data_IF_730335149058
#
_entry.id   IF_730335149058
#
_cell.length_a   1.000
_cell.length_b   1.000
_cell.length_c   1.000
_cell.angle_alpha   90.00
_cell.angle_beta   90.00
_cell.angle_gamma   90.00
#
_symmetry.space_group_name_H-M   'P 1'
#
loop_
_entity.id
_entity.type
_entity.pdbx_description
1 polymer ?
#
# COMPACT_ATOMS: atom_id res chain seq x y z
N UNK A 1 -16.83 -16.57 16.72
CA UNK A 1 -15.76 -16.76 16.59
C UNK A 1 -15.13 -15.27 15.53
N UNK A 2 -14.25 -14.82 15.94
CA UNK A 2 -13.56 -13.64 15.10
C UNK A 2 -13.21 -14.21 13.84
N UNK A 3 -13.11 -13.11 12.94
CA UNK A 3 -12.65 -12.94 11.03
C UNK A 3 -11.39 -12.93 11.63
N UNK A 4 -10.57 -14.11 11.25
CA UNK A 4 -9.04 -13.33 11.29
C UNK A 4 -8.91 -12.73 10.14
N UNK A 5 -9.67 -12.46 8.90
CA UNK A 5 -8.94 -11.25 8.27
C UNK A 5 -9.43 -10.06 8.41
N UNK A 6 -10.75 -9.69 9.58
CA UNK A 6 -10.95 -8.70 10.14
C UNK A 6 -9.37 -8.16 11.17
N UNK A 7 -9.06 -9.06 11.50
CA UNK A 7 -7.93 -9.12 12.60
C UNK A 7 -7.00 -8.51 12.06
N UNK A 8 -6.39 -9.12 10.77
CA UNK A 8 -5.34 -8.53 10.06
C UNK A 8 -5.41 -7.17 9.95
N UNK A 9 -6.42 -7.11 8.74
CA UNK A 9 -6.80 -5.77 8.43
C UNK A 9 -6.71 -4.56 9.29
N UNK A 10 -7.37 -4.93 10.87
CA UNK A 10 -7.36 -3.53 11.57
C UNK A 10 -5.76 -3.60 11.86
N UNK A 11 -4.99 -4.70 12.12
CA UNK A 11 -3.23 -4.34 12.31
C UNK A 11 -2.57 -3.69 11.37
N UNK A 12 -2.64 -4.36 9.92
CA UNK A 12 -2.24 -3.68 8.60
C UNK A 12 -2.72 -1.88 9.03
N UNK A 13 -3.85 -1.69 9.02
CA UNK A 13 -4.29 -0.19 9.11
C UNK A 13 -3.79 0.35 10.44
N UNK A 14 -3.31 -0.37 11.28
CA UNK A 14 -2.79 0.81 12.67
C UNK A 14 -1.44 0.73 12.26
N UNK A 15 -1.05 -0.22 11.66
CA UNK A 15 0.71 0.22 11.57
C UNK A 15 0.63 1.34 10.09
N UNK A 16 -0.56 1.07 9.27
CA UNK A 16 -0.04 2.13 8.06
C UNK A 16 0.31 3.71 8.43
N UNK A 17 -0.82 3.08 9.81
CA UNK A 17 -1.37 4.89 10.40
C UNK A 17 0.15 5.42 10.76
N UNK A 18 0.40 4.43 11.77
CA UNK A 18 2.00 4.34 12.39
C UNK A 18 2.78 4.83 11.58
N UNK A 19 3.15 4.17 10.28
CA UNK A 19 4.07 4.77 9.24
C UNK A 19 3.91 5.95 8.38
N UNK A 20 2.25 6.39 8.76
CA UNK A 20 2.57 7.32 8.46
C UNK A 20 2.46 9.07 9.14
N UNK A 21 2.22 8.84 10.69
CA UNK A 21 3.09 9.62 11.46
C UNK A 21 4.29 9.48 11.66
N UNK A 22 5.12 8.94 11.56
CA UNK A 22 6.29 8.56 11.68
C UNK A 22 7.16 9.30 10.33
N UNK A 23 6.59 9.24 8.85
CA UNK A 23 6.79 9.68 7.70
C UNK A 23 7.59 8.33 7.08
N UNK A 24 7.42 7.69 7.23
CA UNK A 24 8.40 6.31 6.68
C UNK A 24 7.65 5.47 5.76
N UNK A 25 8.40 4.44 4.85
CA UNK A 25 7.70 3.83 4.00
C UNK A 25 8.49 2.26 4.49
N UNK A 26 7.78 0.85 4.05
CA UNK A 26 8.26 -0.57 4.28
C UNK A 26 7.95 -1.17 3.01
N UNK A 27 8.46 -2.26 2.86
CA UNK A 27 7.96 -2.94 1.97
C UNK A 27 7.25 -3.91 1.88
N UNK A 28 6.51 -4.66 1.22
CA UNK A 28 4.97 -5.60 1.34
C UNK A 28 5.67 -6.64 2.76
N UNK A 29 6.98 -7.03 2.35
CA UNK A 29 7.84 -8.53 3.13
C UNK A 29 7.71 -7.82 4.88
N UNK A 30 8.35 -6.18 4.82
CA UNK A 30 8.03 -5.73 6.17
C UNK A 30 7.01 -6.03 7.09
N UNK A 31 6.35 -5.25 6.13
CA UNK A 31 5.05 -5.13 6.67
C UNK A 31 3.93 -6.35 6.87
N UNK A 32 4.05 -7.53 5.77
CA UNK A 32 3.52 -8.92 6.18
C UNK A 32 4.42 -9.31 7.57
N UNK A 33 5.73 -9.77 8.06
CA UNK A 33 6.31 -9.90 9.13
C UNK A 33 5.73 -8.87 10.82
N UNK A 34 5.47 -7.63 10.17
CA UNK A 34 5.33 -6.84 11.17
C UNK A 34 4.11 -7.37 11.90
N UNK A 35 2.97 -7.68 11.15
CA UNK A 35 1.35 -7.77 11.18
C UNK A 35 1.50 -9.27 11.19
N UNK A 36 2.59 -10.40 11.84
CA UNK A 36 2.85 -11.86 11.83
C UNK A 36 1.55 -12.56 10.95
N UNK A 37 1.92 -12.10 9.06
CA UNK A 37 1.23 -12.87 8.19
C UNK A 37 2.16 -13.96 8.06
N UNK A 38 1.63 -15.16 8.09
CA UNK A 38 2.51 -16.56 8.01
C UNK A 38 2.01 -17.16 6.31
N UNK A 39 3.54 -17.28 6.27
CA UNK A 39 3.86 -18.26 4.93
C UNK A 39 2.50 -19.94 4.98
N UNK A 40 2.45 -20.23 3.81
CA UNK A 40 2.47 -19.98 2.47
C UNK A 40 1.79 -18.62 1.88
N UNK A 41 2.21 -18.31 1.03
CA UNK A 41 1.48 -16.68 0.47
C UNK A 41 1.72 -15.40 0.56
N UNK A 42 2.49 -15.23 1.66
CA UNK A 42 2.49 -14.19 2.86
C UNK A 42 2.20 -12.95 1.91
N UNK A 43 2.80 -12.40 0.66
CA UNK A 43 2.95 -11.42 0.07
C UNK A 43 1.61 -11.32 -0.91
N UNK A 44 0.91 -12.59 -1.42
CA UNK A 44 -0.20 -12.21 -1.58
C UNK A 44 -1.01 -12.11 -0.49
N UNK A 45 -1.36 -12.55 0.58
CA UNK A 45 -2.24 -11.68 1.63
C UNK A 45 -2.29 -10.84 1.97
N UNK A 46 -0.75 -10.07 1.96
CA UNK A 46 -0.68 -8.97 2.30
C UNK A 46 -1.23 -7.87 1.59
N UNK A 47 -1.00 -7.99 0.17
CA UNK A 47 -1.41 -7.66 -0.51
C UNK A 47 -2.96 -7.07 -1.28
N UNK A 48 -3.61 -8.30 -0.60
CA UNK A 48 -5.30 -8.36 -0.42
C UNK A 48 -5.84 -7.67 0.27
N UNK A 49 -5.35 -7.76 1.60
CA UNK A 49 -5.46 -7.05 3.14
C UNK A 49 -4.87 -5.38 2.72
N UNK A 50 -4.09 -4.97 1.62
CA UNK A 50 -3.81 -3.37 1.71
C UNK A 50 -4.65 -3.13 0.16
N UNK A 51 -5.46 -3.87 -0.72
CA UNK A 51 -6.19 -3.65 -1.84
C UNK A 51 -7.40 -3.11 -0.79
N UNK A 52 -7.62 -4.02 0.05
CA UNK A 52 -9.06 -3.34 0.84
C UNK A 52 -9.29 -2.37 1.74
N UNK A 53 -8.06 -2.28 2.36
CA UNK A 53 -8.14 -0.75 2.91
C UNK A 53 -7.68 -0.24 1.44
N UNK A 54 -6.96 0.09 1.40
CA UNK A 54 -7.06 1.27 -0.50
C UNK A 54 -8.49 1.35 -0.45
N UNK A 55 -9.48 0.32 -0.94
CA UNK A 55 -10.79 0.53 -1.02
C UNK A 55 -11.49 1.50 -0.16
N UNK A 56 -11.29 1.11 1.01
CA UNK A 56 -12.05 1.70 1.84
C UNK A 56 -11.76 3.12 2.27
N UNK A 57 -10.18 3.70 1.34
CA UNK A 57 -9.37 5.09 1.69
C UNK A 57 -10.65 5.46 0.48
N UNK A 58 -10.61 5.11 -0.56
CA UNK A 58 -11.08 5.48 -2.39
C UNK A 58 -12.55 5.90 -1.64
N UNK A 59 -13.50 5.02 -1.20
CA UNK A 59 -14.96 5.26 -0.84
C UNK A 59 -14.69 6.42 0.38
N UNK A 60 -13.84 6.45 1.25
CA UNK A 60 -14.47 7.34 2.19
C UNK A 60 -13.76 8.58 1.72
N UNK A 61 -13.08 8.96 0.35
CA UNK A 61 -11.98 10.17 -0.04
C UNK A 61 -11.16 10.34 1.03
N UNK A 62 -10.68 9.39 1.65
CA UNK A 62 -9.39 9.72 2.49
C UNK A 62 -8.07 9.60 1.33
N UNK A 63 -7.03 10.16 1.83
CA UNK A 63 -5.70 9.81 1.57
C UNK A 63 -5.26 8.34 0.91
N UNK A 64 -4.19 8.13 0.03
CA UNK A 64 -4.44 6.51 0.06
C UNK A 64 -3.33 6.17 0.72
N UNK A 65 -3.88 5.43 1.94
CA UNK A 65 -2.49 4.66 3.22
C UNK A 65 -1.65 3.68 2.46
N UNK A 66 -1.94 3.21 2.09
CA UNK A 66 -1.36 2.04 1.05
C UNK A 66 -0.10 2.08 0.44
N UNK A 67 -0.15 3.93 0.12
CA UNK A 67 1.07 4.05 -0.68
C UNK A 67 2.19 4.09 -0.06
N UNK A 68 2.68 3.95 1.41
CA UNK A 68 3.55 3.72 2.06
C UNK A 68 4.43 2.47 2.29
N UNK A 69 3.64 1.94 1.29
CA UNK A 69 4.39 0.45 1.15
C UNK A 69 4.56 0.20 -0.24
N UNK A 70 5.77 -0.06 -0.35
CA UNK A 70 6.63 -0.03 -1.63
C UNK A 70 7.16 -2.04 -1.91
N UNK A 71 7.57 -2.10 -3.01
CA UNK A 71 7.75 -3.02 -3.69
C UNK A 71 9.40 -3.34 -3.70
N UNK A 72 9.97 -4.48 -2.88
CA UNK A 72 11.22 -4.64 -2.61
C UNK A 72 11.76 -4.51 -3.60
N UNK A 73 11.53 -4.99 -4.77
CA UNK A 73 12.31 -4.69 -6.14
C UNK A 73 12.21 -3.61 -6.51
N UNK A 74 11.59 -2.84 -6.67
CA UNK A 74 11.56 -1.46 -7.39
C UNK A 74 12.35 -0.56 -6.68
N UNK A 75 12.71 -0.80 -5.17
CA UNK A 75 13.17 -0.25 -4.26
C UNK A 75 14.35 -0.21 -4.45
N UNK A 76 15.21 -1.66 -4.75
CA UNK A 76 16.07 -1.91 -5.34
C UNK A 76 16.85 -1.52 -6.52
N UNK A 77 15.49 -1.38 -7.29
CA UNK A 77 16.21 -0.77 -8.81
C UNK A 77 15.66 0.82 -8.39
N UNK A 78 15.67 1.70 -7.68
CA UNK A 78 15.78 3.23 -7.27
C UNK A 78 14.68 3.84 -7.56
N UNK A 79 13.82 3.04 -7.26
CA UNK A 79 12.20 3.48 -7.09
C UNK A 79 11.56 3.31 -6.14
N UNK A 80 11.74 3.91 -5.29
CA UNK A 80 10.75 3.58 -3.94
C UNK A 80 9.15 3.90 -4.04
N UNK A 81 9.03 2.51 -4.88
CA UNK A 81 6.85 3.22 -5.11
C UNK A 81 6.45 1.59 -4.60
N UNK A 82 5.06 1.54 -4.27
CA UNK A 82 4.80 0.15 -4.70
C UNK A 82 4.26 -0.63 -5.85
N UNK A 83 3.95 -1.86 -5.70
CA UNK A 83 4.17 -2.64 -7.25
C UNK A 83 3.15 -1.93 -8.09
N UNK A 84 3.22 -2.54 -9.22
CA UNK A 84 2.46 -2.07 -10.31
C UNK A 84 0.69 -2.43 -10.40
N UNK A 85 0.59 -3.38 -9.63
CA UNK A 85 -0.89 -3.54 -9.04
C UNK A 85 -1.39 -2.61 -7.93
N UNK A 86 -0.63 -2.13 -7.69
CA UNK A 86 -1.51 -0.64 -6.75
C UNK A 86 -2.11 0.06 -8.01
N UNK A 87 -1.07 0.25 -8.84
CA UNK A 87 -1.27 1.53 -9.78
C UNK A 87 -2.66 1.09 -11.17
N UNK A 88 -2.13 -0.06 -10.90
CA UNK A 88 -3.73 -0.58 -12.28
C UNK A 88 -4.76 -0.67 -11.22
N UNK A 89 -4.69 -0.57 -10.08
CA UNK A 89 -6.06 -1.26 -9.61
C UNK A 89 -6.59 0.79 -9.20
N UNK A 90 -5.81 1.49 -8.55
CA UNK A 90 -6.30 3.33 -9.13
C UNK A 90 -6.65 3.39 -9.91
N UNK A 91 -5.97 3.00 -11.16
CA UNK A 91 -6.79 3.23 -12.40
C UNK A 91 -7.73 2.41 -12.87
N UNK A 92 -7.65 1.33 -12.24
CA UNK A 92 -9.60 0.72 -12.27
C UNK A 92 -10.42 1.61 -11.81
N UNK A 93 -9.97 2.29 -10.79
CA UNK A 93 -11.33 2.90 -10.14
C UNK A 93 -10.87 4.39 -10.42
N UNK A 94 -10.76 4.68 -11.54
CA UNK A 94 -10.48 5.83 -11.76
C UNK A 94 -9.63 7.37 -11.03
N UNK A 95 -8.91 6.64 -10.34
CA UNK A 95 -7.94 7.57 -9.38
C UNK A 95 -6.86 8.36 -9.82
N UNK A 96 -6.13 7.11 -10.53
CA UNK A 96 -4.88 7.13 -11.68
C UNK A 96 -4.94 7.14 -13.21
N UNK A 97 -4.71 8.15 -13.55
CA UNK A 97 -5.08 8.51 -15.13
C UNK A 97 -4.02 8.74 -16.14
N UNK A 98 -2.79 8.16 -15.61
CA UNK A 98 -1.63 8.37 -16.38
C UNK A 98 -1.23 7.35 -16.98
N UNK A 99 -0.02 7.49 -17.89
CA UNK A 99 0.59 6.32 -18.43
C UNK A 99 1.21 5.15 -17.53
N UNK A 100 1.21 3.97 -18.01
CA UNK A 100 1.50 2.61 -17.53
C UNK A 100 3.10 2.31 -17.17
N UNK A 101 3.81 3.52 -16.46
CA UNK A 101 5.14 3.13 -16.72
C UNK A 101 5.58 4.08 -15.48
N UNK A 102 7.14 3.43 -15.17
CA UNK A 102 7.78 3.60 -13.26
C UNK A 102 7.50 5.35 -13.73
N UNK A 103 8.18 6.22 -14.80
CA UNK A 103 8.05 7.41 -14.69
C UNK A 103 6.55 8.21 -14.15
N UNK A 104 6.01 7.53 -15.04
CA UNK A 104 4.83 8.23 -14.26
C UNK A 104 3.78 7.84 -13.25
N UNK A 105 4.34 6.70 -12.57
CA UNK A 105 3.94 6.11 -11.44
C UNK A 105 4.49 6.78 -10.70
N UNK A 106 6.04 7.02 -10.66
CA UNK A 106 6.51 7.69 -9.21
C UNK A 106 6.29 9.08 -9.48
N UNK A 107 6.01 9.85 -10.04
CA UNK A 107 5.34 11.11 -10.39
C UNK A 107 4.34 11.17 -9.67
N UNK A 108 2.94 10.04 -9.80
CA UNK A 108 1.83 10.27 -8.98
C UNK A 108 2.10 9.78 -7.64
N UNK A 109 3.18 8.55 -7.25
CA UNK A 109 3.37 7.99 -6.07
C UNK A 109 4.11 9.27 -5.48
N UNK A 110 4.61 10.64 -5.58
CA UNK A 110 5.54 11.88 -5.04
C UNK A 110 4.22 12.41 -4.51
N UNK A 111 3.01 12.49 -5.43
CA UNK A 111 1.77 13.25 -4.93
C UNK A 111 0.82 12.47 -3.77
N UNK A 112 0.57 11.63 -3.76
CA UNK A 112 0.35 10.85 -2.58
C UNK A 112 0.90 10.56 -1.64
N UNK A 113 2.51 10.65 -1.81
CA UNK A 113 2.82 10.77 -0.66
C UNK A 113 3.17 12.23 0.63
N UNK A 114 2.85 12.94 -0.64
CA UNK A 114 2.72 14.03 -0.18
C UNK A 114 1.60 14.58 0.75
N UNK A 115 0.80 14.12 0.45
CA UNK A 115 -0.64 14.27 1.18
C UNK A 115 -0.57 13.12 2.48
N UNK A 116 -0.14 12.31 2.39
CA UNK A 116 -0.17 11.67 3.78
C UNK A 116 0.81 12.01 4.74
N UNK A 117 2.10 12.48 4.01
CA UNK A 117 2.75 13.51 5.20
C UNK A 117 3.09 14.81 5.24
N UNK A 118 2.26 15.73 5.15
CA UNK A 118 1.75 16.87 4.66
C UNK A 118 0.60 17.09 6.45
#
# INVERSE_FOLDING_TARGET
MEDISINFETRVSSYLNFLISVKETRTYSEIADKCDIKPPGKIRKISRILLKITENDIIDKKPIRSAVIVSKINKMNGNNIPHEDFFLFLSKNKIYNGEKNIKSYTQFHKKLIRELFS
#
